data_IF_812929438049
#
_entry.id   IF_812929438049
#
_cell.length_a   1.000
_cell.length_b   1.000
_cell.length_c   1.000
_cell.angle_alpha   90.00
_cell.angle_beta   90.00
_cell.angle_gamma   90.00
#
_symmetry.space_group_name_H-M   'P 1'
#
loop_
_entity.id
_entity.type
_entity.pdbx_description
1 polymer ?
#
# COMPACT_ATOMS: atom_id res chain seq x y z
N UNK A 1 -12.26 0.42 12.89
CA UNK A 1 -11.29 0.84 12.21
C UNK A 1 -10.69 1.20 11.07
N UNK A 2 -9.85 2.35 10.51
CA UNK A 2 -9.03 2.64 9.18
C UNK A 2 -8.75 1.47 8.66
N UNK A 3 -8.77 0.83 7.10
CA UNK A 3 -8.34 0.62 6.02
C UNK A 3 -7.94 1.42 5.07
N UNK A 4 -7.39 0.22 4.31
CA UNK A 4 -6.85 1.05 2.72
C UNK A 4 -6.41 -0.37 2.29
N UNK A 5 -7.57 0.05 0.98
CA UNK A 5 -6.99 -1.45 -0.50
C UNK A 5 -5.95 -1.39 -0.98
N UNK A 6 -5.29 -2.02 -1.26
CA UNK A 6 -3.82 -2.55 -1.94
C UNK A 6 -4.07 -2.42 -3.24
N UNK A 7 -3.69 -2.40 -4.02
CA UNK A 7 -3.75 -2.65 -5.40
C UNK A 7 -2.55 -2.88 -6.40
N UNK A 8 -2.84 -4.15 -7.45
CA UNK A 8 -1.90 -4.29 -8.26
C UNK A 8 -1.12 -3.32 -9.08
N UNK A 9 -1.72 -2.07 -9.12
CA UNK A 9 -0.72 -1.36 -9.73
C UNK A 9 -0.76 0.45 -9.03
N UNK A 10 0.06 1.08 -9.38
CA UNK A 10 -0.32 2.93 -9.23
C UNK A 10 -1.41 3.56 -9.63
N UNK A 11 -2.43 3.15 -9.65
CA UNK A 11 -3.89 2.99 -10.31
C UNK A 11 -4.91 3.39 -9.70
N UNK A 12 -5.74 4.21 -9.36
CA UNK A 12 -7.08 4.22 -8.48
C UNK A 12 -8.41 2.63 -9.40
N UNK A 13 -7.84 2.74 -10.73
CA UNK A 13 -8.58 1.66 -11.55
C UNK A 13 -7.69 0.15 -11.15
N UNK A 14 -6.25 0.01 -10.62
CA UNK A 14 -5.96 -1.22 -10.39
C UNK A 14 -6.75 -2.57 -9.62
N UNK A 15 -6.38 -3.50 -9.80
CA UNK A 15 -6.97 -4.64 -9.27
C UNK A 15 -6.96 -4.52 -8.04
N UNK A 16 -7.88 -4.83 -7.18
CA UNK A 16 -7.74 -4.63 -5.45
C UNK A 16 -7.14 -6.10 -5.49
N UNK A 17 -6.07 -6.09 -4.28
CA UNK A 17 -5.27 -7.37 -4.00
C UNK A 17 -5.99 -7.77 -2.67
N UNK A 18 -5.67 -6.89 -1.60
CA UNK A 18 -5.69 -7.14 -0.43
C UNK A 18 -5.82 -5.94 0.65
N UNK A 19 -6.84 -5.97 1.28
CA UNK A 19 -6.90 -5.08 2.45
C UNK A 19 -6.63 -4.72 3.99
N UNK A 20 -5.68 -3.77 4.04
CA UNK A 20 -4.86 -3.64 5.14
C UNK A 20 -5.39 -2.81 6.13
N UNK A 21 -4.96 -3.20 7.64
CA UNK A 21 -5.60 -1.92 8.67
C UNK A 21 -4.69 -1.73 9.23
N UNK A 22 -5.16 -0.53 10.11
CA UNK A 22 -4.08 0.90 10.50
C UNK A 22 -3.44 -0.18 11.78
N UNK A 23 -2.43 0.54 11.85
CA UNK A 23 -0.91 -0.23 12.41
C UNK A 23 -0.46 -1.23 12.13
N UNK A 24 -0.79 -1.81 11.09
CA UNK A 24 0.24 -2.54 10.11
C UNK A 24 1.76 -1.83 9.04
N UNK A 25 2.52 -2.49 10.05
CA UNK A 25 4.16 -2.03 9.07
C UNK A 25 4.13 -2.70 7.67
N UNK A 26 4.73 -1.80 7.03
CA UNK A 26 5.11 -2.25 5.69
C UNK A 26 6.16 -1.26 5.19
N UNK A 27 6.76 -2.08 4.42
CA UNK A 27 8.66 -1.42 3.99
C UNK A 27 8.02 -0.80 2.20
N UNK A 28 8.64 0.56 2.49
CA UNK A 28 7.92 0.90 0.75
C UNK A 28 9.37 0.81 0.41
N UNK A 29 8.87 0.12 -0.89
CA UNK A 29 10.14 -0.40 -1.98
C UNK A 29 10.43 0.47 -3.30
N UNK A 30 8.76 1.35 -3.57
CA UNK A 30 9.39 2.69 -4.27
C UNK A 30 8.11 3.63 -4.01
N UNK A 31 8.02 4.70 -4.90
CA UNK A 31 6.85 5.64 -5.18
C UNK A 31 6.48 6.25 -6.70
N UNK A 32 5.74 6.39 -7.11
CA UNK A 32 5.04 6.86 -8.42
C UNK A 32 3.88 7.74 -7.99
N UNK A 33 4.30 9.14 -8.27
CA UNK A 33 3.25 10.11 -7.77
C UNK A 33 2.59 10.19 -6.40
N UNK A 34 1.56 9.94 -6.54
CA UNK A 34 0.33 9.66 -5.22
C UNK A 34 0.74 7.98 -4.66
N UNK A 35 1.23 7.61 -5.54
CA UNK A 35 1.33 5.58 -4.86
C UNK A 35 2.49 5.80 -4.30
N UNK A 36 2.80 4.91 -3.47
CA UNK A 36 3.46 4.10 -2.85
C UNK A 36 3.40 2.06 -3.29
N UNK A 37 4.60 1.91 -3.44
CA UNK A 37 4.88 0.65 -3.89
C UNK A 37 5.20 -0.17 -2.22
N UNK A 38 4.35 -1.07 -1.92
CA UNK A 38 4.45 -1.86 -0.40
C UNK A 38 4.90 -3.13 -0.45
N UNK A 39 5.57 -4.13 0.35
CA UNK A 39 6.06 -4.95 0.58
C UNK A 39 6.03 -5.54 1.98
N UNK A 40 5.16 -6.07 2.51
CA UNK A 40 4.45 -7.13 3.81
C UNK A 40 5.43 -7.47 3.92
N UNK A 41 5.64 -8.16 5.81
CA UNK A 41 6.33 -8.94 6.29
C UNK A 41 6.62 -10.73 5.77
N UNK A 42 5.26 -10.90 5.04
CA UNK A 42 4.79 -12.25 4.92
C UNK A 42 5.23 -12.20 2.75
N UNK A 43 6.01 -11.17 2.27
CA UNK A 43 6.27 -11.05 1.23
C UNK A 43 4.83 -10.58 -0.09
N UNK A 44 4.38 -10.35 0.25
CA UNK A 44 3.41 -9.75 -0.36
C UNK A 44 3.52 -8.45 -1.05
N UNK A 45 3.29 -7.98 -2.13
CA UNK A 45 3.62 -6.79 -2.75
C UNK A 45 2.28 -5.90 -3.35
N UNK A 46 2.47 -4.28 -2.88
CA UNK A 46 1.21 -4.35 -4.11
C UNK A 46 1.30 -2.51 -3.94
N UNK A 47 0.49 -1.67 -4.27
CA UNK A 47 0.29 -0.15 -4.22
C UNK A 47 -0.87 0.36 -3.55
N UNK A 48 -0.29 1.36 -2.59
CA UNK A 48 -1.42 2.26 -1.68
C UNK A 48 -0.96 3.43 -2.16
N UNK A 49 -2.08 4.70 -1.60
CA UNK A 49 -1.82 5.69 -1.87
C UNK A 49 -1.15 6.48 -0.61
N UNK A 50 0.46 6.95 -1.43
CA UNK A 50 1.76 7.36 -0.47
C UNK A 50 0.69 7.80 0.75
N UNK A 51 -0.36 8.84 0.82
CA UNK A 51 -0.84 9.94 1.82
C UNK A 51 -1.03 8.60 3.24
N UNK A 52 -1.50 7.62 2.71
CA UNK A 52 -2.46 6.95 4.05
C UNK A 52 -1.10 6.08 4.85
N UNK A 53 0.39 6.17 4.45
CA UNK A 53 1.61 5.78 4.88
C UNK A 53 2.38 6.94 6.00
N UNK A 54 2.54 6.77 7.56
CA UNK A 54 2.96 7.16 8.13
C UNK A 54 4.74 7.01 8.30
N UNK A 55 5.32 7.70 7.92
CA UNK A 55 6.53 7.43 7.91
C UNK A 55 7.21 7.80 9.49
N UNK A 56 8.54 7.00 9.99
CA UNK A 56 9.19 7.20 10.89
C UNK A 56 10.59 7.64 10.85
#
# INVERSE_FOLDING_TARGET
APTVTVKSSPDASGTDLFVLHEGTNVTVKSTLGEWSEIELEDGNVGWMPSKDIEKI
#
